data_IF_904161233901
#
_entry.id   IF_904161233901
#
_cell.length_a   1.000
_cell.length_b   1.000
_cell.length_c   1.000
_cell.angle_alpha   90.00
_cell.angle_beta   90.00
_cell.angle_gamma   90.00
#
_symmetry.space_group_name_H-M   'P 1'
#
loop_
_entity.id
_entity.type
_entity.pdbx_description
1 polymer ?
#
# COMPACT_ATOMS: atom_id res chain seq x y z
N UNK A 1 10.24 16.90 -24.29
CA UNK A 1 8.70 16.47 -24.36
C UNK A 1 9.08 14.75 -24.12
N UNK A 2 8.61 14.50 -22.85
CA UNK A 2 8.88 13.19 -22.35
C UNK A 2 7.58 12.75 -22.18
N UNK A 3 6.64 11.54 -23.34
CA UNK A 3 5.78 11.11 -22.94
C UNK A 3 6.00 9.70 -21.82
N UNK A 4 5.80 10.22 -20.51
CA UNK A 4 5.68 8.67 -19.81
C UNK A 4 4.12 8.49 -19.94
N UNK A 5 3.93 7.51 -20.56
CA UNK A 5 3.05 6.00 -20.77
C UNK A 5 2.32 5.97 -19.07
N UNK A 6 0.97 6.30 -19.09
CA UNK A 6 0.63 5.60 -17.64
C UNK A 6 0.37 4.16 -18.03
N UNK A 7 1.25 3.46 -17.80
CA UNK A 7 0.62 1.82 -17.43
C UNK A 7 0.74 1.85 -16.67
N UNK A 8 -0.59 1.66 -15.98
CA UNK A 8 -0.99 1.38 -15.01
C UNK A 8 -2.66 0.93 -14.64
N UNK A 9 -3.72 1.81 -15.19
CA UNK A 9 -4.93 1.92 -15.21
C UNK A 9 -5.64 0.58 -16.32
N UNK A 10 -5.34 0.22 -17.10
CA UNK A 10 -5.85 -1.12 -17.95
C UNK A 10 -5.53 -2.41 -17.56
N UNK A 11 -4.40 -2.46 -17.12
CA UNK A 11 -3.64 -3.71 -16.71
C UNK A 11 -4.34 -4.38 -15.55
N UNK A 12 -4.95 -3.63 -14.53
CA UNK A 12 -5.84 -4.58 -13.40
C UNK A 12 -6.85 -4.98 -13.90
N UNK A 13 -7.76 -4.88 -14.25
CA UNK A 13 -9.00 -5.72 -14.98
C UNK A 13 -8.62 -6.67 -15.32
N UNK A 14 -7.78 -6.69 -16.63
CA UNK A 14 -7.13 -7.77 -17.19
C UNK A 14 -6.78 -8.82 -16.70
N UNK A 15 -5.72 -8.61 -15.62
CA UNK A 15 -4.99 -9.79 -14.62
C UNK A 15 -6.07 -10.10 -14.06
N UNK A 16 -7.07 -9.50 -13.00
CA UNK A 16 -8.07 -10.18 -12.98
C UNK A 16 -8.72 -11.02 -13.29
N UNK A 17 -9.23 -10.51 -14.66
CA UNK A 17 -10.05 -11.40 -15.68
C UNK A 17 -9.29 -13.02 -15.60
N UNK A 18 -7.45 -12.76 -16.56
CA UNK A 18 -6.95 -13.53 -16.48
C UNK A 18 -6.85 -14.70 -14.94
N UNK A 19 -6.76 -14.32 -13.58
CA UNK A 19 -6.66 -15.16 -12.74
C UNK A 19 -8.30 -15.63 -12.77
N UNK A 20 -9.12 -14.71 -12.57
CA UNK A 20 -10.65 -15.46 -12.40
C UNK A 20 -11.15 -16.88 -13.68
N UNK A 21 -10.18 -16.42 -14.75
CA UNK A 21 -10.36 -17.57 -16.10
C UNK A 21 -9.74 -18.76 -15.28
N UNK A 22 -8.21 -18.49 -15.57
CA UNK A 22 -7.54 -20.13 -14.78
C UNK A 22 -7.40 -20.68 -13.54
N UNK A 23 -7.90 -19.86 -12.69
CA UNK A 23 -8.48 -20.47 -11.23
C UNK A 23 -10.21 -20.52 -11.14
N UNK A 24 -10.55 -20.39 -12.06
CA UNK A 24 -12.44 -20.73 -12.18
C UNK A 24 -12.75 -21.67 -10.98
N UNK A 25 -11.97 -22.66 -10.87
CA UNK A 25 -12.14 -24.01 -10.09
C UNK A 25 -12.06 -23.78 -8.57
N UNK A 26 -10.84 -23.68 -8.32
CA UNK A 26 -10.51 -23.04 -7.38
C UNK A 26 -11.11 -21.87 -6.33
N UNK A 27 -11.40 -21.03 -7.07
CA UNK A 27 -12.23 -20.03 -6.91
C UNK A 27 -14.11 -20.32 -6.07
N UNK A 28 -14.44 -21.25 -7.27
CA UNK A 28 -15.31 -21.84 -6.80
C UNK A 28 -15.67 -22.67 -5.26
N UNK A 29 -14.35 -23.53 -5.45
CA UNK A 29 -13.94 -24.38 -3.98
C UNK A 29 -14.26 -23.42 -2.83
N UNK A 30 -12.93 -22.06 -2.66
CA UNK A 30 -12.98 -21.26 -1.75
C UNK A 30 -14.25 -20.55 -1.77
N UNK A 31 -15.47 -20.22 -2.32
CA UNK A 31 -16.31 -19.34 -2.56
C UNK A 31 -17.54 -20.51 -1.35
N UNK A 32 -17.20 -21.62 -1.70
CA UNK A 32 -18.22 -22.57 -1.21
C UNK A 32 -17.88 -23.08 0.14
N UNK A 33 -16.44 -23.00 0.42
CA UNK A 33 -15.51 -23.45 1.79
C UNK A 33 -15.71 -22.11 2.63
N UNK A 34 -16.13 -21.05 2.36
CA UNK A 34 -16.22 -19.78 2.97
C UNK A 34 -18.01 -19.70 3.26
N UNK A 35 -18.37 -20.06 2.17
CA UNK A 35 -19.86 -20.03 2.75
C UNK A 35 -20.54 -21.10 3.34
N UNK A 36 -19.51 -22.46 3.99
CA UNK A 36 -19.97 -23.26 4.59
C UNK A 36 -19.64 -22.95 6.20
N UNK A 37 -18.88 -22.11 5.77
CA UNK A 37 -17.55 -21.69 7.10
C UNK A 37 -18.07 -20.34 8.28
N UNK A 38 -19.12 -19.72 7.46
CA UNK A 38 -19.90 -18.28 7.40
C UNK A 38 -21.54 -18.40 8.05
N UNK A 39 -21.54 -19.66 7.24
CA UNK A 39 -23.27 -19.93 7.62
C UNK A 39 -23.68 -18.94 6.62
N UNK A 40 -22.98 -18.07 5.71
CA UNK A 40 -23.85 -16.95 4.50
C UNK A 40 -24.12 -18.02 3.27
N UNK A 41 -24.51 -17.54 2.54
CA UNK A 41 -24.72 -18.14 0.84
C UNK A 41 -23.62 -17.78 0.13
N UNK A 42 -23.31 -18.21 -0.92
CA UNK A 42 -22.37 -18.36 -1.97
C UNK A 42 -22.72 -17.00 -2.41
N UNK A 43 -23.40 -16.28 -3.12
CA UNK A 43 -23.82 -15.03 -3.96
C UNK A 43 -23.82 -14.41 -2.73
N UNK A 44 -23.56 -14.27 -1.36
CA UNK A 44 -23.39 -13.30 -0.73
C UNK A 44 -21.89 -13.19 -0.54
N UNK A 45 -21.03 -14.38 -0.79
CA UNK A 45 -19.66 -14.31 -0.50
C UNK A 45 -18.57 -13.90 -1.68
N UNK A 46 -19.19 -14.58 -3.09
CA UNK A 46 -18.26 -14.30 -4.34
C UNK A 46 -18.47 -12.69 -4.21
N UNK A 47 -19.09 -10.90 -4.07
CA UNK A 47 -18.06 -10.12 -4.22
C UNK A 47 -17.34 -9.66 -3.15
N UNK A 48 -17.07 -10.38 -2.02
CA UNK A 48 -16.62 -10.59 -1.33
C UNK A 48 -15.31 -11.04 -1.30
N UNK A 49 -15.19 -12.14 -2.00
CA UNK A 49 -13.87 -12.87 -2.66
C UNK A 49 -13.16 -12.08 -4.42
N UNK A 50 -14.27 -11.86 -4.45
CA UNK A 50 -14.35 -10.74 -6.07
C UNK A 50 -13.26 -9.06 -5.29
N UNK A 51 -13.76 -8.66 -4.45
CA UNK A 51 -13.51 -7.44 -3.64
C UNK A 51 -11.69 -7.49 -3.26
N UNK A 52 -11.47 -8.69 -2.36
CA UNK A 52 -10.40 -9.47 -1.60
C UNK A 52 -9.12 -9.81 -3.10
N UNK A 53 -9.88 -10.66 -4.10
CA UNK A 53 -8.49 -10.47 -5.27
C UNK A 53 -8.71 -9.22 -5.87
N UNK A 54 -9.48 -8.30 -6.52
CA UNK A 54 -8.62 -7.25 -6.31
C UNK A 54 -8.18 -6.56 -5.64
N UNK A 55 -8.12 -6.23 -4.62
CA UNK A 55 -7.05 -6.01 -3.64
C UNK A 55 -5.78 -6.66 -3.70
N UNK A 56 -5.91 -8.20 -3.58
CA UNK A 56 -4.14 -8.90 -3.86
C UNK A 56 -3.33 -8.60 -5.28
N UNK A 57 -4.32 -8.02 -6.26
CA UNK A 57 -4.46 -7.93 -7.38
C UNK A 57 -3.35 -6.85 -7.62
N UNK A 58 -4.12 -5.37 -6.89
CA UNK A 58 -3.90 -4.22 -6.88
C UNK A 58 -2.58 -3.71 -6.27
N UNK A 59 -2.62 -4.93 -4.57
CA UNK A 59 -1.26 -4.68 -4.11
C UNK A 59 0.41 -5.62 -4.62
N UNK A 60 0.12 -6.30 -5.83
CA UNK A 60 1.10 -6.72 -6.60
C UNK A 60 1.30 -5.66 -7.84
N UNK A 61 0.42 -5.17 -8.13
CA UNK A 61 0.85 -4.02 -9.58
C UNK A 61 1.63 -2.82 -8.70
N UNK A 62 0.73 -2.10 -7.81
CA UNK A 62 1.07 -0.86 -6.97
C UNK A 62 2.23 -1.24 -6.32
N UNK A 63 3.51 -1.22 -6.33
CA UNK A 63 4.60 -1.16 -6.13
C UNK A 63 4.67 -0.05 -5.21
N UNK A 64 5.57 0.38 -4.07
CA UNK A 64 5.68 1.38 -3.39
C UNK A 64 6.68 2.25 -4.20
N UNK A 65 5.68 3.77 -3.80
CA UNK A 65 6.34 4.90 -4.30
C UNK A 65 8.27 4.99 -3.67
N UNK A 66 8.73 4.61 -2.67
CA UNK A 66 10.26 4.25 -2.89
C UNK A 66 10.76 3.09 -3.91
N UNK A 67 9.89 2.62 -4.62
CA UNK A 67 11.05 1.82 -5.78
C UNK A 67 10.25 2.16 -6.69
N UNK A 68 9.59 2.95 -7.12
CA UNK A 68 8.70 3.52 -8.51
C UNK A 68 9.04 4.91 -9.09
N UNK A 69 9.26 6.01 -7.96
CA UNK A 69 9.38 7.22 -7.99
C UNK A 69 10.64 7.42 -9.03
N UNK A 70 10.74 8.68 -9.75
CA UNK A 70 11.96 9.48 -10.16
C UNK A 70 12.69 9.94 -9.23
N UNK A 71 13.98 10.55 -8.88
CA UNK A 71 14.30 11.40 -8.53
C UNK A 71 14.04 13.07 -8.09
N UNK A 72 13.07 13.11 -9.61
CA UNK A 72 12.81 14.51 -9.45
C UNK A 72 10.96 14.28 -8.87
N UNK A 73 10.12 13.45 -8.63
CA UNK A 73 9.17 13.29 -8.29
C UNK A 73 9.67 12.51 -6.42
N UNK A 74 10.56 12.43 -5.74
CA UNK A 74 11.26 12.15 -4.54
C UNK A 74 11.78 13.34 -4.25
N UNK A 75 12.28 14.38 -4.61
CA UNK A 75 12.96 15.92 -4.11
C UNK A 75 11.27 16.23 -4.01
N UNK A 76 10.17 16.23 -5.03
CA UNK A 76 8.80 17.23 -4.41
C UNK A 76 8.18 16.80 -3.64
N UNK A 77 7.95 15.62 -3.64
CA UNK A 77 7.32 14.87 -2.28
C UNK A 77 7.99 14.97 -0.98
N UNK A 78 9.17 15.22 -1.29
CA UNK A 78 10.34 15.30 0.22
C UNK A 78 9.68 16.99 0.16
N UNK A 79 9.73 17.75 -0.26
CA UNK A 79 9.73 19.26 -0.40
C UNK A 79 8.34 19.72 0.27
N UNK A 80 7.20 18.79 -0.15
CA UNK A 80 5.58 18.87 0.21
C UNK A 80 5.63 18.66 1.62
N UNK A 81 6.38 17.08 1.82
CA UNK A 81 6.70 17.11 3.36
C UNK A 81 7.24 18.12 4.11
N UNK A 82 8.27 18.32 3.97
CA UNK A 82 8.86 19.31 4.38
C UNK A 82 7.86 20.55 4.85
N UNK A 83 7.03 20.76 3.73
CA UNK A 83 6.48 22.61 3.80
C UNK A 83 5.16 21.79 4.20
N UNK A 84 4.99 20.94 4.90
CA UNK A 84 3.38 20.54 5.38
C UNK A 84 3.31 20.98 6.90
N UNK A 85 4.80 20.73 7.92
CA UNK A 85 4.62 20.80 9.43
C UNK A 85 3.94 22.63 9.61
N UNK A 86 3.95 22.66 10.55
CA UNK A 86 3.04 24.16 10.96
C UNK A 86 4.98 24.55 11.38
N UNK A 87 4.87 26.08 11.14
CA UNK A 87 5.94 26.77 11.18
C UNK A 87 6.30 27.65 12.50
N UNK A 88 5.33 27.81 13.35
CA UNK A 88 5.32 27.63 14.72
C UNK A 88 5.69 26.66 15.68
N UNK A 89 6.49 25.80 15.25
CA UNK A 89 6.56 24.37 16.27
C UNK A 89 7.93 24.87 16.78
N UNK A 90 7.82 25.35 18.15
CA UNK A 90 9.15 25.63 18.70
C UNK A 90 10.26 24.69 18.64
N UNK A 91 11.60 25.57 18.70
CA UNK A 91 12.71 24.66 18.37
C UNK A 91 13.01 23.81 19.29
N UNK A 92 13.67 22.74 19.15
CA UNK A 92 14.45 21.99 20.22
C UNK A 92 15.32 22.58 21.28
N UNK A 93 15.32 22.38 22.57
CA UNK A 93 16.50 23.10 23.47
C UNK A 93 17.84 22.28 23.20
N UNK A 94 18.74 23.06 23.38
CA UNK A 94 20.51 22.18 22.82
C UNK A 94 20.59 20.99 23.63
N UNK A 95 20.16 20.80 24.66
CA UNK A 95 20.13 19.39 25.20
C UNK A 95 19.48 17.99 24.51
N UNK A 96 18.11 18.49 24.02
CA UNK A 96 17.35 17.62 23.06
C UNK A 96 18.07 17.38 21.52
N UNK A 97 18.66 18.55 21.42
CA UNK A 97 19.44 18.04 19.92
C UNK A 97 21.05 17.47 20.28
N UNK A 98 21.53 17.64 21.31
CA UNK A 98 22.71 17.01 21.46
C UNK A 98 22.90 15.30 21.51
N UNK A 99 23.87 14.63 21.17
CA UNK A 99 24.08 13.14 20.98
C UNK A 99 23.96 12.44 22.03
N UNK A 100 23.88 13.32 23.67
CA UNK A 100 23.30 12.33 24.69
C UNK A 100 21.89 12.90 24.89
N UNK A 101 20.96 13.80 24.68
CA UNK A 101 19.89 13.67 24.33
C UNK A 101 18.88 12.81 22.89
N UNK A 102 19.91 12.67 22.40
CA UNK A 102 19.36 11.94 20.78
C UNK A 102 19.30 10.08 21.43
N UNK A 103 20.83 9.72 22.19
CA UNK A 103 20.61 8.35 22.29
C UNK A 103 20.65 8.59 24.12
N UNK A 104 19.43 8.30 25.01
CA UNK A 104 19.19 8.34 25.92
C UNK A 104 20.79 7.25 26.28
N UNK A 105 21.42 7.41 27.51
CA UNK A 105 22.56 7.09 27.90
C UNK A 105 21.83 6.01 28.88
N UNK A 106 21.89 4.69 28.58
CA UNK A 106 21.25 4.06 29.95
C UNK A 106 22.70 4.08 30.80
N UNK A 107 21.88 4.98 31.65
CA UNK A 107 22.77 5.02 32.94
C UNK A 107 22.37 3.48 33.77
N UNK A 108 22.05 2.49 33.33
CA UNK A 108 22.50 1.36 34.38
C UNK A 108 23.06 1.64 36.09
N UNK A 109 22.66 1.72 36.94
CA UNK A 109 23.13 2.05 38.17
C UNK A 109 21.64 1.16 39.27
#
# INVERSE_FOLDING_TARGET
MNTSTPIGKNSEPQLLHEIKETHTQELQQIAFLLAQMTNVSEETVRPHLDAMLLQLVKSKVERPFYETATPDEWVKAFKEWASSHRKDTPLLDDYAVSRAGIYEEDEEI
#
